data_IF_848849401700
#
_entry.id   IF_848849401700
#
_cell.length_a   1.000
_cell.length_b   1.000
_cell.length_c   1.000
_cell.angle_alpha   90.00
_cell.angle_beta   90.00
_cell.angle_gamma   90.00
#
_symmetry.space_group_name_H-M   'P 1'
#
loop_
_entity.id
_entity.type
_entity.pdbx_description
1 polymer ?
#
# COMPACT_ATOMS: atom_id res chain seq x y z
N UNK A 1 14.95 9.59 -15.71
CA UNK A 1 15.24 8.27 -15.95
C UNK A 1 16.53 8.60 -16.52
N UNK A 2 16.74 8.19 -17.74
CA UNK A 2 17.66 8.15 -18.83
C UNK A 2 19.02 9.19 -18.61
N UNK A 3 18.53 10.60 -18.61
CA UNK A 3 19.45 11.72 -18.58
C UNK A 3 20.35 11.66 -17.25
N UNK A 4 19.25 11.15 -15.65
CA UNK A 4 19.38 11.20 -14.36
C UNK A 4 20.82 10.27 -14.35
N UNK A 5 20.96 8.60 -15.06
CA UNK A 5 21.22 7.46 -14.98
C UNK A 5 22.71 8.02 -15.40
N UNK A 6 22.93 8.71 -17.24
CA UNK A 6 23.61 9.34 -17.62
C UNK A 6 24.77 10.14 -16.72
N UNK A 7 24.09 10.78 -16.08
CA UNK A 7 24.34 12.27 -15.59
C UNK A 7 25.00 11.68 -13.73
N UNK A 8 24.06 10.92 -13.30
CA UNK A 8 25.03 10.15 -12.05
C UNK A 8 26.55 9.28 -12.18
N UNK A 9 26.51 8.61 -13.43
CA UNK A 9 27.76 8.26 -13.77
C UNK A 9 28.39 8.87 -14.13
N UNK A 10 28.41 10.19 -15.01
CA UNK A 10 29.60 11.37 -15.30
C UNK A 10 29.69 12.66 -14.46
N UNK A 11 28.74 12.67 -13.75
CA UNK A 11 29.09 13.52 -12.37
C UNK A 11 29.84 12.62 -11.15
N UNK A 12 30.03 11.43 -11.27
CA UNK A 12 30.32 11.01 -9.73
C UNK A 12 29.59 10.92 -8.32
N UNK A 13 28.49 11.53 -8.67
CA UNK A 13 27.42 12.00 -7.67
C UNK A 13 26.66 10.56 -7.34
N UNK A 14 27.27 10.06 -6.02
CA UNK A 14 25.53 9.42 -5.41
C UNK A 14 23.91 9.65 -5.50
N UNK A 15 24.36 10.85 -4.75
CA UNK A 15 22.64 12.01 -4.55
C UNK A 15 22.11 11.64 -6.06
N UNK A 16 23.00 11.57 -7.53
CA UNK A 16 22.09 11.57 -8.84
C UNK A 16 22.03 9.73 -9.17
N UNK A 17 23.00 9.24 -8.82
CA UNK A 17 22.58 7.82 -8.68
C UNK A 17 21.38 7.60 -7.99
N UNK A 18 21.37 7.64 -6.56
CA UNK A 18 20.14 7.61 -5.68
C UNK A 18 19.03 7.98 -6.49
N UNK A 19 18.72 9.38 -7.12
CA UNK A 19 17.65 9.61 -7.55
C UNK A 19 17.74 9.28 -8.93
N UNK A 20 18.11 8.57 -9.54
CA UNK A 20 18.19 7.84 -11.11
C UNK A 20 17.28 5.96 -10.42
N UNK A 21 18.40 5.73 -9.57
CA UNK A 21 17.85 4.69 -9.25
C UNK A 21 16.41 4.27 -8.87
N UNK A 22 15.89 5.34 -7.62
CA UNK A 22 14.66 5.81 -7.15
C UNK A 22 13.72 5.87 -8.28
N UNK A 23 13.98 6.82 -9.49
CA UNK A 23 13.26 6.39 -10.49
C UNK A 23 13.21 5.34 -11.46
N UNK A 24 14.18 4.21 -11.41
CA UNK A 24 14.65 3.29 -11.75
C UNK A 24 13.36 2.14 -11.09
N UNK A 25 13.51 2.10 -9.61
CA UNK A 25 12.82 1.10 -8.79
C UNK A 25 11.15 1.65 -9.05
N UNK A 26 10.79 3.30 -9.15
CA UNK A 26 9.69 3.33 -9.39
C UNK A 26 8.71 2.95 -10.71
N UNK A 27 9.64 3.02 -11.74
CA UNK A 27 9.41 2.32 -12.75
C UNK A 27 8.79 1.25 -12.26
N UNK A 28 9.54 0.33 -12.37
CA UNK A 28 10.23 -1.30 -11.89
C UNK A 28 8.93 -1.53 -11.44
N UNK A 29 8.55 -0.96 -10.35
CA UNK A 29 7.25 -0.97 -9.38
C UNK A 29 5.74 -0.68 -9.90
N UNK A 30 5.90 0.17 -11.22
CA UNK A 30 4.35 0.29 -11.68
C UNK A 30 4.48 -0.79 -12.83
N UNK A 31 5.89 -1.46 -13.38
CA UNK A 31 5.29 -2.49 -13.94
C UNK A 31 4.87 -3.93 -13.33
N UNK A 32 5.77 -4.30 -12.14
CA UNK A 32 5.06 -5.55 -11.38
C UNK A 32 3.73 -5.07 -10.84
N UNK A 33 3.04 -3.72 -10.28
CA UNK A 33 1.48 -3.34 -10.04
C UNK A 33 0.70 -3.89 -11.36
N UNK A 34 1.28 -3.26 -12.53
CA UNK A 34 0.74 -2.99 -13.62
C UNK A 34 0.36 -5.37 -13.90
N UNK A 35 1.56 -5.77 -13.75
CA UNK A 35 1.11 -7.04 -13.62
C UNK A 35 0.64 -7.67 -12.83
N UNK A 36 0.73 -7.40 -11.86
CA UNK A 36 0.13 -7.62 -10.34
C UNK A 36 -1.55 -7.89 -10.56
N UNK A 37 -2.04 -6.07 -11.01
CA UNK A 37 -3.31 -6.15 -11.58
C UNK A 37 -4.07 -7.09 -12.82
N UNK A 38 -3.08 -7.44 -13.42
CA UNK A 38 -3.11 -8.07 -14.72
C UNK A 38 -3.63 -9.54 -14.28
N UNK A 39 -3.01 -10.17 -13.33
CA UNK A 39 -3.23 -11.32 -12.74
C UNK A 39 -4.20 -11.19 -11.53
N UNK A 40 -4.92 -10.34 -10.91
CA UNK A 40 -5.89 -10.04 -10.19
C UNK A 40 -7.27 -10.60 -10.46
N UNK A 41 -7.02 -10.10 -11.78
CA UNK A 41 -8.34 -9.95 -12.98
C UNK A 41 -8.81 -11.63 -13.48
N UNK A 42 -7.50 -12.74 -13.35
CA UNK A 42 -8.13 -13.87 -13.31
C UNK A 42 -9.22 -14.24 -12.91
N UNK A 43 -10.07 -15.58 -13.41
CA UNK A 43 -10.83 -16.27 -13.19
C UNK A 43 -10.13 -17.01 -11.93
N UNK A 44 -11.25 -17.48 -10.92
CA UNK A 44 -10.67 -18.63 -9.96
C UNK A 44 -10.57 -19.71 -10.55
N UNK A 45 -10.02 -20.54 -10.41
CA UNK A 45 -9.47 -21.84 -10.82
C UNK A 45 -9.35 -22.97 -10.14
N UNK A 46 -9.37 -24.44 -9.96
CA UNK A 46 -9.37 -25.82 -9.13
C UNK A 46 -7.91 -25.87 -8.13
N UNK A 47 -6.93 -24.95 -8.77
CA UNK A 47 -6.00 -25.01 -7.77
C UNK A 47 -6.16 -23.29 -6.88
N UNK A 48 -6.50 -22.56 -7.62
CA UNK A 48 -6.67 -21.01 -7.01
C UNK A 48 -7.93 -20.35 -6.46
N UNK A 49 -9.06 -21.44 -5.71
CA UNK A 49 -10.45 -20.70 -5.89
C UNK A 49 -10.92 -20.10 -5.26
N UNK A 50 -10.41 -19.25 -4.20
CA UNK A 50 -10.29 -17.78 -3.67
C UNK A 50 -10.22 -16.59 -5.24
N UNK A 51 -9.46 -17.40 -6.33
CA UNK A 51 -8.84 -16.43 -7.66
C UNK A 51 -7.82 -15.71 -7.10
N UNK A 52 -7.21 -15.38 -8.22
CA UNK A 52 -5.67 -14.36 -8.42
C UNK A 52 -5.13 -13.06 -7.13
N UNK A 53 -6.28 -13.11 -6.10
CA UNK A 53 -6.37 -11.14 -5.35
C UNK A 53 -5.51 -11.19 -5.18
N UNK A 54 -4.65 -12.20 -4.08
CA UNK A 54 -3.24 -12.12 -3.51
C UNK A 54 -2.23 -11.64 -4.36
N UNK A 55 -2.26 -11.62 -5.72
CA UNK A 55 -1.31 -11.63 -6.43
C UNK A 55 -0.99 -9.65 -6.48
N UNK A 56 -1.80 -9.02 -5.94
CA UNK A 56 -2.08 -7.62 -5.62
C UNK A 56 -1.11 -7.37 -4.51
N UNK A 57 -1.35 -7.97 -3.58
CA UNK A 57 -0.69 -7.67 -2.21
C UNK A 57 1.28 -8.62 -2.49
N UNK A 58 1.01 -9.26 -3.44
CA UNK A 58 2.37 -9.77 -3.39
C UNK A 58 3.31 -8.81 -4.62
N UNK A 59 2.62 -8.27 -5.35
CA UNK A 59 3.31 -6.94 -6.02
C UNK A 59 3.85 -6.28 -5.43
N UNK A 60 2.57 -5.87 -4.54
CA UNK A 60 2.98 -4.49 -3.83
C UNK A 60 4.38 -4.94 -2.89
N UNK A 61 4.14 -6.13 -1.62
CA UNK A 61 5.21 -6.36 -1.54
C UNK A 61 7.00 -6.90 -2.21
N UNK A 62 6.89 -7.05 -3.53
CA UNK A 62 7.89 -7.01 -4.14
C UNK A 62 8.32 -6.02 -4.38
N UNK A 63 7.39 -4.96 -5.17
CA UNK A 63 8.14 -3.65 -4.96
C UNK A 63 8.52 -2.61 -4.00
N UNK A 64 7.85 -3.11 -2.64
CA UNK A 64 8.51 -2.58 -1.27
C UNK A 64 9.86 -3.18 -1.20
N UNK A 65 10.06 -4.33 -1.35
CA UNK A 65 11.48 -5.03 -1.06
C UNK A 65 12.46 -4.56 -2.01
N UNK A 66 12.01 -4.52 -3.25
CA UNK A 66 12.82 -4.07 -3.93
C UNK A 66 13.41 -2.40 -3.57
N UNK A 67 12.41 -1.80 -3.22
CA UNK A 67 13.26 -0.15 -2.94
C UNK A 67 13.67 -0.58 -1.75
N UNK A 68 13.63 -1.40 -1.00
CA UNK A 68 14.09 -1.45 0.36
C UNK A 68 16.20 -1.97 -0.01
N UNK A 69 15.98 -3.11 -0.96
CA UNK A 69 17.67 -3.45 -1.87
C UNK A 69 18.55 -1.97 -1.97
N UNK A 70 17.58 -1.64 -3.22
CA UNK A 70 18.24 -0.55 -3.49
C UNK A 70 18.49 0.47 -2.46
N UNK A 71 17.33 1.16 -1.54
CA UNK A 71 18.09 2.01 -0.58
C UNK A 71 19.06 1.49 0.32
N UNK A 72 19.72 0.21 0.26
CA UNK A 72 20.49 -0.42 1.24
C UNK A 72 21.43 -0.07 0.51
N UNK A 73 21.37 -0.47 -0.68
CA UNK A 73 22.90 -0.58 -1.57
C UNK A 73 23.42 1.03 -1.58
N UNK A 74 22.57 2.28 -2.14
CA UNK A 74 22.62 3.52 -1.70
C UNK A 74 23.44 3.93 -0.40
N UNK A 75 22.71 3.25 0.94
CA UNK A 75 23.15 3.61 2.15
C UNK A 75 24.59 3.21 2.15
N UNK A 76 25.00 1.84 1.54
CA UNK A 76 26.03 1.26 2.05
C UNK A 76 26.83 1.72 1.00
N UNK A 77 26.78 2.54 0.14
CA UNK A 77 27.87 3.37 -0.61
C UNK A 77 27.73 4.79 -0.09
N UNK A 78 27.01 5.21 0.26
CA UNK A 78 27.27 6.69 0.98
C UNK A 78 27.67 6.51 2.22
N UNK A 79 28.13 5.75 2.86
CA UNK A 79 28.73 4.92 4.20
C UNK A 79 30.30 5.21 3.73
N UNK A 80 30.41 4.37 2.42
CA UNK A 80 31.66 4.28 2.00
C UNK A 80 32.16 5.61 1.76
N UNK A 81 31.38 6.31 1.07
CA UNK A 81 32.33 7.75 1.01
C UNK A 81 32.37 8.59 2.12
N UNK A 82 31.54 8.48 2.91
CA UNK A 82 32.10 8.91 4.23
C UNK A 82 33.38 8.40 5.33
N UNK A 83 33.96 7.27 5.12
CA UNK A 83 34.80 6.48 5.62
C UNK A 83 36.28 6.59 4.32
N UNK A 84 35.68 6.97 3.39
CA UNK A 84 36.48 6.59 2.23
C UNK A 84 37.62 7.86 1.76
N UNK A 85 38.36 8.29 1.01
CA UNK A 85 38.99 9.05 -0.04
C UNK A 85 38.70 10.25 -0.30
N UNK A 86 38.81 11.09 -0.33
CA UNK A 86 38.19 12.25 -0.42
C UNK A 86 38.13 12.42 -2.77
N UNK A 87 36.66 12.17 -2.93
CA UNK A 87 35.75 11.89 -4.04
C UNK A 87 35.73 13.52 -4.78
N UNK A 88 35.66 13.56 -5.86
CA UNK A 88 35.43 14.68 -6.24
C UNK A 88 33.98 14.61 -7.24
N UNK A 89 33.23 15.32 -6.89
CA UNK A 89 31.84 15.48 -7.79
C UNK A 89 32.05 16.73 -8.81
N UNK A 90 32.04 16.51 -9.86
CA UNK A 90 31.12 17.82 -10.62
C UNK A 90 29.67 18.21 -10.22
N UNK A 91 30.21 19.31 -9.60
CA UNK A 91 29.29 19.84 -9.14
C UNK A 91 27.82 20.75 -10.15
N UNK A 92 28.64 21.23 -11.24
CA UNK A 92 27.90 21.58 -12.17
C UNK A 92 27.45 20.55 -13.21
N UNK A 93 27.29 19.55 -13.41
CA UNK A 93 26.95 18.51 -13.94
C UNK A 93 25.66 17.80 -12.67
N UNK A 94 26.03 17.76 -11.84
CA UNK A 94 25.06 17.71 -10.53
C UNK A 94 24.16 18.71 -10.46
N UNK A 95 23.64 19.65 -10.27
CA UNK A 95 22.89 21.22 -10.55
C UNK A 95 22.29 20.94 -11.95
N UNK A 96 23.08 20.87 -13.11
CA UNK A 96 22.10 20.66 -14.04
C UNK A 96 20.73 19.49 -14.05
N UNK A 97 21.53 17.89 -14.01
CA UNK A 97 20.61 16.98 -13.46
C UNK A 97 19.64 17.11 -12.64
N UNK A 98 19.92 17.46 -11.60
CA UNK A 98 19.49 17.44 -10.27
C UNK A 98 17.80 18.97 -10.94
N UNK A 99 17.95 19.76 -11.56
CA UNK A 99 17.58 20.84 -11.66
C UNK A 99 16.65 20.45 -13.19
N UNK A 100 17.18 19.36 -13.43
CA UNK A 100 15.73 18.68 -14.46
C UNK A 100 14.85 18.65 -14.15
N UNK A 101 15.45 17.25 -13.17
CA UNK A 101 14.64 16.45 -12.51
C UNK A 101 13.20 17.19 -10.93
N UNK A 102 13.64 18.39 -10.94
CA UNK A 102 12.98 18.91 -9.84
C UNK A 102 12.17 19.49 -11.20
N UNK A 103 11.73 19.87 -12.17
CA UNK A 103 11.51 20.42 -13.28
C UNK A 103 10.04 19.19 -13.58
N UNK A 104 10.99 18.20 -14.00
CA UNK A 104 9.83 17.04 -13.95
C UNK A 104 8.96 16.75 -13.16
N UNK A 105 9.61 16.78 -11.87
CA UNK A 105 8.60 16.51 -10.71
C UNK A 105 7.46 17.32 -10.56
N UNK A 106 7.85 18.85 -10.62
CA UNK A 106 6.95 20.21 -10.85
C UNK A 106 5.86 19.86 -12.07
N UNK A 107 6.30 19.45 -13.40
CA UNK A 107 5.30 19.35 -14.94
C UNK A 107 4.14 18.03 -14.16
N UNK A 108 5.08 17.00 -13.58
CA UNK A 108 4.21 15.52 -13.18
C UNK A 108 2.84 16.15 -11.74
N UNK A 109 3.42 16.72 -11.32
CA UNK A 109 2.46 17.22 -9.91
C UNK A 109 1.66 18.53 -10.59
N UNK A 110 2.02 18.86 -11.52
CA UNK A 110 0.91 19.96 -12.03
C UNK A 110 -0.04 19.19 -12.53
N UNK A 111 0.33 18.45 -13.80
CA UNK A 111 -0.69 17.83 -14.62
C UNK A 111 -1.72 16.76 -13.95
N UNK A 112 -1.11 16.30 -12.43
CA UNK A 112 -1.87 15.05 -11.90
C UNK A 112 -2.98 16.25 -10.85
N UNK A 113 -2.96 17.28 -10.54
CA UNK A 113 -3.63 18.57 -9.82
C UNK A 113 -4.73 19.28 -11.01
N UNK A 114 -3.69 19.17 -12.39
CA UNK A 114 -5.39 19.58 -13.11
C UNK A 114 -6.61 18.73 -13.58
N UNK A 115 -6.31 17.01 -13.71
CA UNK A 115 -7.01 16.76 -13.83
C UNK A 115 -7.91 16.34 -12.75
N UNK A 116 -7.95 16.64 -11.54
CA UNK A 116 -8.45 16.59 -10.02
C UNK A 116 -9.41 17.52 -10.30
N UNK A 117 -9.73 18.85 -11.10
CA UNK A 117 -10.28 19.44 -11.09
C UNK A 117 -11.02 20.08 -12.51
N UNK A 118 -10.58 19.48 -13.82
CA UNK A 118 -11.36 19.45 -14.63
C UNK A 118 -12.46 18.04 -14.73
N UNK A 119 -13.37 17.54 -14.41
CA UNK A 119 -14.98 17.05 -14.49
C UNK A 119 -15.85 18.02 -14.56
N UNK A 120 -15.57 19.16 -14.40
CA UNK A 120 -16.95 19.94 -15.00
C UNK A 120 -17.53 19.90 -16.31
N UNK A 121 -18.35 18.63 -17.02
CA UNK A 121 -18.47 18.53 -18.06
C UNK A 121 -20.09 17.32 -18.24
N UNK A 122 -21.33 18.48 -18.21
CA UNK A 122 -22.24 18.18 -18.53
C UNK A 122 -22.97 16.85 -18.18
N UNK A 123 -24.38 16.75 -17.50
CA UNK A 123 -25.31 16.41 -17.58
C UNK A 123 -25.52 14.85 -17.73
N UNK A 124 -26.18 14.09 -17.05
CA UNK A 124 -27.66 13.06 -17.13
C UNK A 124 -28.35 12.86 -16.08
N UNK A 125 -29.77 13.09 -15.56
CA UNK A 125 -30.52 12.71 -14.86
C UNK A 125 -30.00 11.43 -13.48
N UNK A 126 -30.20 11.35 -12.46
CA UNK A 126 -30.91 10.06 -11.47
C UNK A 126 -29.76 9.64 -10.67
N UNK A 127 -30.27 9.35 -9.48
CA UNK A 127 -30.17 8.66 -8.56
C UNK A 127 -29.00 8.76 -7.72
N UNK A 128 -29.44 9.25 -6.10
CA UNK A 128 -28.56 9.26 -5.08
C UNK A 128 -27.82 8.45 -4.43
N UNK A 129 -26.02 8.63 -4.81
CA UNK A 129 -25.15 8.70 -3.63
C UNK A 129 -24.12 9.26 -3.37
N UNK A 130 -23.92 10.47 -2.74
CA UNK A 130 -22.69 11.14 -2.80
C UNK A 130 -22.08 10.62 -1.62
N UNK A 131 -21.21 9.99 -2.15
CA UNK A 131 -19.55 9.92 -1.98
C UNK A 131 -18.82 10.59 -3.02
N UNK A 132 -17.82 11.42 -2.53
CA UNK A 132 -17.03 11.74 -3.12
C UNK A 132 -15.56 10.98 -3.30
N UNK A 133 -15.60 9.98 -4.15
CA UNK A 133 -14.76 9.47 -4.25
C UNK A 133 -13.74 10.48 -5.11
N UNK A 134 -13.28 11.59 -4.15
CA UNK A 134 -12.16 11.94 -5.23
C UNK A 134 -10.75 10.52 -5.11
N UNK A 135 -10.74 10.12 -6.20
CA UNK A 135 -10.37 9.08 -6.87
C UNK A 135 -8.88 8.67 -5.63
N UNK A 136 -9.41 8.16 -4.94
CA UNK A 136 -8.03 7.34 -3.85
C UNK A 136 -6.64 7.16 -4.41
N UNK A 137 -6.91 6.41 -6.13
CA UNK A 137 -5.63 6.11 -7.11
C UNK A 137 -4.99 7.88 -7.28
N UNK A 138 -5.45 9.12 -7.63
CA UNK A 138 -5.11 10.13 -7.73
C UNK A 138 -4.16 11.00 -6.85
N UNK A 139 -5.28 10.71 -5.21
CA UNK A 139 -4.36 11.08 -4.31
C UNK A 139 -3.17 10.17 -4.05
N UNK A 140 -3.38 8.99 -4.30
CA UNK A 140 -1.95 8.50 -3.87
C UNK A 140 -0.62 8.52 -4.94
N UNK A 141 -1.25 8.90 -6.26
CA UNK A 141 -0.34 9.42 -6.97
C UNK A 141 0.36 10.54 -6.93
N UNK A 142 -0.10 11.58 -6.35
CA UNK A 142 0.20 12.78 -5.78
C UNK A 142 0.56 12.65 -4.58
N UNK A 143 0.52 11.99 -3.97
CA UNK A 143 1.50 12.02 -2.44
C UNK A 143 2.80 11.62 -3.41
N UNK A 144 2.59 10.42 -4.21
CA UNK A 144 3.65 9.80 -4.11
C UNK A 144 4.83 10.98 -5.26
N UNK A 145 4.11 11.28 -6.46
CA UNK A 145 5.07 12.91 -6.89
C UNK A 145 5.47 13.59 -6.10
N UNK A 146 4.43 13.58 -4.99
CA UNK A 146 5.18 15.07 -4.18
C UNK A 146 6.42 14.10 -3.29
N UNK A 147 6.69 13.17 -3.09
CA UNK A 147 7.46 12.62 -2.27
C UNK A 147 9.02 12.37 -3.68
N UNK A 148 8.82 12.33 -4.74
CA UNK A 148 9.69 12.31 -5.71
C UNK A 148 10.45 14.12 -5.68
N UNK A 149 9.45 14.74 -5.76
CA UNK A 149 9.70 16.04 -5.97
C UNK A 149 10.32 16.68 -4.92
N UNK A 150 10.33 16.36 -3.58
CA UNK A 150 10.96 16.54 -2.34
C UNK A 150 12.09 15.59 -2.60
N UNK A 151 12.72 14.89 -3.01
CA UNK A 151 13.81 14.17 -3.31
C UNK A 151 15.07 14.85 -4.28
N UNK A 152 14.30 15.03 -5.36
CA UNK A 152 15.05 15.43 -6.24
C UNK A 152 14.88 17.12 -6.18
N UNK A 153 14.20 17.56 -5.24
CA UNK A 153 14.66 18.93 -4.65
C UNK A 153 15.73 19.21 -3.48
N UNK A 154 15.63 18.17 -2.76
CA UNK A 154 16.87 18.29 -1.83
C UNK A 154 17.97 17.81 -2.41
N UNK A 155 18.24 16.98 -3.63
CA UNK A 155 19.12 17.27 -4.10
C UNK A 155 19.72 17.98 -5.19
N UNK A 156 18.89 18.93 -5.35
CA UNK A 156 18.84 19.98 -5.72
C UNK A 156 19.67 21.27 -4.62
N UNK A 157 19.01 20.90 -3.81
CA UNK A 157 19.42 21.99 -2.94
C UNK A 157 21.19 21.44 -2.50
N UNK A 158 21.44 19.96 -2.34
CA UNK A 158 22.61 19.76 -1.87
C UNK A 158 23.74 20.20 -3.11
N UNK A 159 23.40 20.26 -4.42
CA UNK A 159 24.13 20.71 -5.35
C UNK A 159 24.25 21.81 -5.59
N UNK A 160 23.54 23.38 -5.36
CA UNK A 160 23.53 24.11 -4.80
C UNK A 160 24.60 24.67 -4.06
N UNK A 161 24.43 23.60 -3.03
CA UNK A 161 25.48 23.94 -1.41
C UNK A 161 27.14 23.64 -2.42
N UNK A 162 27.39 22.41 -2.68
CA UNK A 162 28.56 21.85 -3.28
C UNK A 162 28.96 22.68 -4.27
N UNK A 163 27.90 23.39 -5.11
CA UNK A 163 28.67 24.78 -6.49
C UNK A 163 29.50 25.79 -5.73
N UNK A 164 28.62 26.27 -4.50
CA UNK A 164 29.29 27.45 -4.00
C UNK A 164 30.56 27.05 -2.99
N UNK A 165 30.41 25.71 -2.58
CA UNK A 165 31.17 25.48 -1.23
C UNK A 165 31.81 24.14 -1.96
N UNK A 166 32.92 24.14 -2.33
CA UNK A 166 33.14 22.82 -2.71
C UNK A 166 33.91 21.80 -1.71
N UNK A 167 34.23 22.59 -0.46
CA UNK A 167 34.20 21.72 0.70
C UNK A 167 33.44 21.23 1.49
N UNK A 168 32.07 21.49 1.23
CA UNK A 168 31.34 20.83 1.74
C UNK A 168 30.61 19.43 0.88
N UNK A 169 31.38 18.75 0.38
CA UNK A 169 31.07 17.65 -0.58
C UNK A 169 30.08 16.32 0.41
N UNK A 170 30.55 16.73 1.63
CA UNK A 170 29.82 15.65 2.88
C UNK A 170 28.24 15.75 2.70
N UNK A 171 27.79 16.92 2.71
CA UNK A 171 26.27 16.94 1.97
C UNK A 171 25.78 16.26 1.12
N UNK A 172 26.55 15.37 0.20
CA UNK A 172 25.73 14.51 -0.87
C UNK A 172 25.42 13.51 0.02
N UNK A 173 26.25 12.81 0.72
CA UNK A 173 25.58 11.53 2.19
C UNK A 173 24.66 11.66 2.72
N UNK A 174 25.19 12.85 3.88
CA UNK A 174 23.88 13.27 4.46
C UNK A 174 22.49 13.47 3.66
N UNK A 175 22.28 14.04 2.82
CA UNK A 175 21.31 14.04 1.96
C UNK A 175 20.56 12.69 1.54
N UNK A 176 21.30 11.76 0.84
CA UNK A 176 20.89 10.53 0.73
C UNK A 176 20.68 9.61 2.03
N UNK A 177 21.45 10.03 3.24
CA UNK A 177 20.84 9.34 4.42
C UNK A 177 19.21 9.94 4.86
N UNK A 178 19.04 11.09 4.83
CA UNK A 178 17.87 11.81 4.94
C UNK A 178 17.06 10.93 4.05
N UNK A 179 16.79 10.81 2.94
CA UNK A 179 16.25 10.49 1.92
C UNK A 179 15.87 8.81 2.15
N UNK A 180 16.97 8.33 2.52
CA UNK A 180 17.08 6.60 2.99
C UNK A 180 15.89 6.14 4.13
N UNK A 181 16.22 7.25 5.11
CA UNK A 181 15.37 7.27 6.13
C UNK A 181 13.86 7.74 6.05
N UNK A 182 13.94 8.40 5.32
CA UNK A 182 12.06 9.27 5.01
C UNK A 182 11.33 7.77 3.97
N UNK A 183 12.32 7.10 2.82
CA UNK A 183 11.59 6.38 2.14
C UNK A 183 11.31 4.86 3.06
N UNK A 184 12.21 4.50 3.90
CA UNK A 184 12.01 3.63 5.07
C UNK A 184 10.74 3.42 5.61
N UNK A 185 10.34 4.97 6.21
CA UNK A 185 9.27 5.06 7.26
C UNK A 185 8.29 5.39 6.38
N UNK A 186 7.89 5.68 4.83
CA UNK A 186 7.01 6.05 4.25
C UNK A 186 6.11 4.39 4.14
N UNK A 187 7.62 3.94 3.27
CA UNK A 187 6.97 2.15 2.67
C UNK A 187 6.95 1.10 3.79
N UNK A 188 7.44 1.22 5.15
CA UNK A 188 7.00 0.42 6.45
C UNK A 188 5.68 0.37 6.62
N UNK A 189 5.09 1.59 6.10
CA UNK A 189 3.60 0.97 6.73
C UNK A 189 2.91 0.10 5.34
N UNK A 190 3.34 0.41 4.09
CA UNK A 190 2.68 -0.13 3.16
C UNK A 190 3.13 -1.80 3.63
N UNK A 191 4.32 -2.04 3.92
CA UNK A 191 5.51 -3.27 3.89
C UNK A 191 4.11 -4.30 5.45
N UNK A 192 3.89 -3.51 6.24
CA UNK A 192 3.47 -4.03 7.54
C UNK A 192 1.52 -4.02 7.00
N UNK A 193 1.21 -3.30 6.08
CA UNK A 193 -0.10 -3.31 5.54
C UNK A 193 -0.75 -4.74 4.64
N UNK A 194 0.68 -5.08 3.31
CA UNK A 194 0.75 -6.44 2.84
C UNK A 194 1.03 -7.30 3.58
N UNK A 195 1.78 -7.41 4.55
CA UNK A 195 2.24 -8.72 5.36
C UNK A 195 1.05 -9.41 6.25
N UNK A 196 0.62 -8.11 6.58
CA UNK A 196 -0.94 -8.48 7.71
C UNK A 196 -1.62 -9.06 6.77
N UNK A 197 -2.30 -8.47 5.32
CA UNK A 197 -3.02 -9.42 4.52
C UNK A 197 -2.87 -11.11 4.02
N UNK A 198 -1.22 -10.80 4.48
CA UNK A 198 -0.82 -12.48 3.43
C UNK A 198 -0.46 -12.85 5.06
N UNK A 199 -1.34 -12.79 5.99
CA UNK A 199 -0.92 -13.26 7.69
C UNK A 199 -3.06 -13.24 7.90
N UNK A 200 -3.56 -13.23 6.99
CA UNK A 200 -5.16 -13.49 7.15
C UNK A 200 -5.37 -12.46 8.38
N UNK A 201 -4.85 -11.29 8.62
CA UNK A 201 -5.35 -10.63 9.85
C UNK A 201 -6.69 -9.82 8.91
N UNK A 202 -7.45 -9.66 10.21
CA UNK A 202 -8.78 -8.15 9.91
C UNK A 202 -7.99 -7.53 9.49
N UNK A 203 -9.07 -6.91 8.42
CA UNK A 203 -8.73 -5.74 7.26
C UNK A 203 -8.69 -4.20 8.62
N UNK A 204 -8.05 -3.13 8.22
CA UNK A 204 -8.16 -1.88 8.51
C UNK A 204 -9.80 -1.58 8.34
N UNK A 205 -10.42 -0.98 9.65
CA UNK A 205 -12.26 -0.68 9.34
C UNK A 205 -13.21 -0.99 9.34
N UNK A 206 -12.48 -2.49 10.00
CA UNK A 206 -13.33 -4.03 10.20
C UNK A 206 -13.04 -4.49 12.15
N UNK A 207 -14.21 -4.16 12.97
CA UNK A 207 -14.10 -4.33 13.98
C UNK A 207 -14.79 -5.58 14.33
N UNK A 208 -13.67 -6.40 14.90
CA UNK A 208 -14.29 -7.73 15.33
C UNK A 208 -15.51 -8.12 16.44
N UNK A 209 -15.68 -7.31 17.56
CA UNK A 209 -16.89 -7.10 18.30
C UNK A 209 -17.88 -6.71 17.56
N UNK A 210 -17.86 -6.30 16.40
CA UNK A 210 -18.85 -4.91 15.79
C UNK A 210 -19.49 -6.24 14.97
N UNK A 211 -18.75 -6.74 14.52
CA UNK A 211 -19.38 -8.27 13.33
C UNK A 211 -19.97 -9.09 14.82
N UNK A 212 -19.14 -9.76 15.53
CA UNK A 212 -19.63 -10.17 16.59
C UNK A 212 -21.27 -9.98 17.13
N UNK A 213 -21.28 -9.00 17.48
CA UNK A 213 -22.53 -8.27 17.95
C UNK A 213 -23.76 -8.48 17.30
N UNK A 214 -23.50 -7.92 15.73
CA UNK A 214 -24.33 -8.26 14.70
C UNK A 214 -24.88 -9.33 14.34
N UNK A 215 -23.71 -10.67 14.45
CA UNK A 215 -24.38 -12.27 14.57
C UNK A 215 -25.39 -12.64 15.97
N UNK A 216 -24.94 -11.64 16.92
CA UNK A 216 -25.22 -11.79 18.13
C UNK A 216 -26.82 -11.49 18.61
N UNK A 217 -26.97 -10.34 18.09
CA UNK A 217 -28.59 -9.71 18.47
C UNK A 217 -29.57 -10.30 16.99
N UNK A 218 -29.19 -11.54 16.50
CA UNK A 218 -30.13 -12.21 15.75
C UNK A 218 -31.18 -12.93 16.70
N UNK A 219 -32.36 -12.46 16.34
CA UNK A 219 -33.45 -13.77 17.58
C UNK A 219 -32.84 -15.36 17.34
N UNK A 220 -32.97 -15.85 17.96
CA UNK A 220 -32.66 -17.51 18.19
C UNK A 220 -31.09 -17.87 18.01
N UNK A 221 -30.24 -16.66 18.05
CA UNK A 221 -28.84 -16.99 18.33
C UNK A 221 -28.59 -16.98 19.70
N UNK A 222 -28.07 -17.98 20.39
CA UNK A 222 -27.15 -18.31 21.76
C UNK A 222 -25.78 -18.12 21.83
N UNK A 223 -24.95 -18.27 20.79
CA UNK A 223 -23.33 -18.04 20.91
C UNK A 223 -23.28 -17.85 19.35
N UNK A 224 -22.21 -16.85 19.06
CA UNK A 224 -21.36 -17.23 17.59
C UNK A 224 -19.81 -17.43 18.33
N UNK A 225 -19.33 -18.02 17.33
CA UNK A 225 -17.58 -19.01 17.43
C UNK A 225 -16.97 -19.34 16.62
N UNK A 226 -15.76 -19.19 16.41
CA UNK A 226 -14.52 -19.36 15.27
C UNK A 226 -15.01 -18.34 14.04
N UNK A 227 -15.46 -17.35 14.59
CA UNK A 227 -15.57 -16.39 13.54
C UNK A 227 -14.19 -15.53 13.40
N UNK A 228 -13.80 -15.91 11.90
CA UNK A 228 -12.59 -15.62 11.16
C UNK A 228 -12.90 -14.60 10.03
N UNK A 229 -11.94 -13.95 10.32
CA UNK A 229 -12.65 -12.30 9.56
C UNK A 229 -10.96 -12.02 8.50
N UNK A 230 -10.71 -11.83 7.24
CA UNK A 230 -9.55 -11.73 6.79
C UNK A 230 -9.56 -11.44 5.45
N UNK A 231 -8.33 -10.75 4.39
CA UNK A 231 -8.19 -9.94 3.38
C UNK A 231 -7.86 -10.47 2.69
N UNK A 232 -8.35 -10.61 1.65
CA UNK A 232 -7.63 -11.46 0.46
C UNK A 232 -7.03 -10.18 -0.40
N UNK A 233 -7.23 -9.28 -0.62
CA UNK A 233 -7.50 -8.14 -1.31
C UNK A 233 -7.18 -7.00 -0.08
N UNK A 234 -6.51 -5.59 -0.54
CA UNK A 234 -6.83 -4.55 0.30
C UNK A 234 -8.77 -4.13 -0.01
N UNK A 235 -9.29 -4.76 -0.96
CA UNK A 235 -10.68 -4.35 -1.09
C UNK A 235 -11.75 -5.57 -1.04
N UNK A 236 -11.13 -6.76 -0.81
CA UNK A 236 -11.95 -8.00 -1.09
C UNK A 236 -11.55 -8.84 0.43
N UNK A 237 -12.67 -8.52 1.49
CA UNK A 237 -12.95 -9.25 2.59
C UNK A 237 -13.55 -10.33 2.75
N UNK A 238 -13.57 -11.37 3.34
CA UNK A 238 -13.82 -13.04 3.03
C UNK A 238 -14.27 -12.71 4.79
N UNK A 239 -15.15 -13.89 5.47
CA UNK A 239 -15.05 -14.06 6.58
C UNK A 239 -15.94 -15.73 6.93
N UNK A 240 -15.61 -16.11 7.85
CA UNK A 240 -16.32 -17.74 8.29
C UNK A 240 -16.96 -17.66 9.63
N UNK A 241 -17.83 -18.01 10.04
CA UNK A 241 -18.28 -18.17 11.35
C UNK A 241 -19.48 -19.33 11.44
N UNK A 242 -19.52 -19.56 13.25
CA UNK A 242 -20.27 -20.90 13.12
C UNK A 242 -21.40 -20.22 14.14
N UNK A 243 -22.67 -20.41 14.09
CA UNK A 243 -23.76 -19.72 14.83
C UNK A 243 -24.65 -20.66 15.14
N UNK A 244 -24.35 -21.09 16.54
CA UNK A 244 -25.38 -21.68 17.58
C UNK A 244 -26.72 -20.87 17.48
N UNK A 245 -27.43 -21.49 17.06
CA UNK A 245 -29.09 -21.41 17.85
C UNK A 245 -30.20 -22.17 18.81
N UNK A 246 -30.72 -21.77 18.88
CA UNK A 246 -32.00 -22.52 20.16
C UNK A 246 -32.53 -23.53 19.25
N UNK A 247 -32.74 -24.65 19.81
CA UNK A 247 -33.85 -25.47 19.47
C UNK A 247 -35.07 -24.94 19.24
N UNK A 248 -35.52 -25.52 17.90
CA UNK A 248 -36.76 -24.67 17.09
C UNK A 248 -37.27 -23.68 16.48
N UNK A 249 -35.57 -23.04 16.94
CA UNK A 249 -35.13 -21.76 15.68
C UNK A 249 -35.23 -22.16 14.28
N UNK A 250 -35.66 -21.62 13.28
CA UNK A 250 -35.49 -21.80 12.00
C UNK A 250 -34.42 -21.42 11.35
N UNK A 251 -33.26 -22.71 10.88
CA UNK A 251 -31.86 -22.24 10.57
C UNK A 251 -31.87 -21.49 9.23
N UNK A 252 -32.63 -21.22 8.57
CA UNK A 252 -32.53 -20.85 7.03
C UNK A 252 -32.99 -19.17 7.49
N UNK A 253 -33.87 -18.78 8.40
CA UNK A 253 -34.13 -17.23 8.76
C UNK A 253 -33.05 -16.91 8.95
N UNK A 254 -32.50 -17.58 10.29
CA UNK A 254 -30.91 -16.94 10.68
C UNK A 254 -30.10 -16.76 9.68
N UNK A 255 -29.99 -17.56 9.14
CA UNK A 255 -28.84 -17.68 8.13
C UNK A 255 -28.69 -16.46 7.04
N UNK A 256 -30.14 -16.07 6.46
CA UNK A 256 -30.86 -15.23 5.80
C UNK A 256 -30.85 -13.49 6.44
N UNK A 257 -31.11 -13.57 7.54
CA UNK A 257 -30.76 -12.29 8.43
C UNK A 257 -29.12 -12.50 8.73
N UNK A 258 -28.45 -12.88 9.40
CA UNK A 258 -27.01 -13.24 9.50
C UNK A 258 -26.35 -12.41 8.06
N UNK A 259 -26.31 -12.95 6.49
CA UNK A 259 -25.96 -12.87 5.95
C UNK A 259 -26.03 -11.33 5.32
N UNK A 260 -27.68 -11.40 5.35
CA UNK A 260 -28.19 -9.71 5.07
C UNK A 260 -27.84 -8.65 5.80
N UNK A 261 -27.51 -9.11 7.17
CA UNK A 261 -27.72 -7.42 8.13
C UNK A 261 -25.62 -7.50 8.04
N UNK A 262 -24.89 -8.67 7.72
CA UNK A 262 -23.59 -8.64 7.90
C UNK A 262 -23.02 -7.83 6.21
N UNK A 263 -23.93 -8.04 5.12
CA UNK A 263 -23.32 -7.46 3.87
C UNK A 263 -24.12 -6.22 3.99
N UNK A 264 -24.85 -5.71 4.49
CA UNK A 264 -25.86 -4.22 4.55
C UNK A 264 -24.68 -3.20 4.69
N UNK A 265 -23.84 -3.95 6.36
CA UNK A 265 -23.09 -2.81 6.66
C UNK A 265 -21.81 -3.13 6.34
N UNK A 266 -21.23 -4.26 6.04
CA UNK A 266 -19.81 -4.54 5.79
C UNK A 266 -19.05 -4.47 4.28
N UNK A 267 -20.65 -4.75 3.41
CA UNK A 267 -20.13 -5.32 1.62
C UNK A 267 -19.10 -6.16 1.57
N UNK A 268 -19.12 -7.59 2.77
CA UNK A 268 -18.19 -8.89 2.21
C UNK A 268 -18.08 -9.59 1.25
N UNK A 269 -16.95 -9.78 1.02
CA UNK A 269 -16.73 -10.83 -0.86
C UNK A 269 -17.64 -11.48 -0.94
N UNK A 270 -16.89 -12.37 0.31
CA UNK A 270 -17.03 -14.16 0.61
C UNK A 270 -17.48 -13.69 2.35
N UNK A 271 -18.32 -14.80 2.25
CA UNK A 271 -19.30 -14.79 3.37
C UNK A 271 -19.29 -16.71 3.58
N UNK A 272 -19.45 -17.29 4.54
CA UNK A 272 -19.43 -18.35 4.85
C UNK A 272 -20.38 -18.86 6.40
N UNK A 273 -21.26 -19.02 6.62
CA UNK A 273 -21.87 -19.10 7.72
C UNK A 273 -22.19 -20.58 8.07
N UNK A 274 -22.10 -21.49 9.23
CA UNK A 274 -22.44 -22.73 9.30
C UNK A 274 -23.30 -22.61 10.64
N UNK A 275 -24.75 -22.94 10.39
CA UNK A 275 -25.40 -22.63 11.37
C UNK A 275 -25.63 -24.04 12.35
N UNK A 276 -25.68 -24.44 13.16
CA UNK A 276 -25.66 -25.44 14.71
C UNK A 276 -26.82 -25.44 15.63
N UNK A 277 -27.03 -26.44 16.31
CA UNK A 277 -27.64 -26.43 17.61
C UNK A 277 -27.06 -25.89 18.57
N UNK A 278 -27.00 -24.91 19.29
CA UNK A 278 -26.70 -25.04 20.81
C UNK A 278 -26.38 -26.14 21.63
N UNK A 279 -25.15 -26.83 22.22
CA UNK A 279 -25.15 -27.52 23.20
C UNK A 279 -24.78 -27.06 24.26
N UNK A 280 -24.55 -27.33 25.46
CA UNK A 280 -23.85 -27.16 26.65
C UNK A 280 -22.89 -27.29 26.81
N UNK A 281 -22.04 -28.10 26.02
CA UNK A 281 -20.77 -28.41 25.90
C UNK A 281 -19.79 -27.28 25.12
N UNK A 282 -20.54 -26.73 24.53
CA UNK A 282 -19.83 -25.20 23.59
C UNK A 282 -19.33 -23.90 24.25
N UNK A 283 -19.99 -23.98 25.38
CA UNK A 283 -19.75 -23.17 26.69
C UNK A 283 -18.05 -23.12 27.20
N UNK A 284 -17.90 -24.35 27.22
CA UNK A 284 -16.17 -24.92 27.93
C UNK A 284 -15.33 -24.94 26.80
N UNK A 285 -15.81 -25.18 25.29
CA UNK A 285 -15.16 -25.59 24.30
C UNK A 285 -13.97 -24.08 24.10
N UNK A 286 -12.54 -24.71 24.14
CA UNK A 286 -11.13 -23.84 24.32
C UNK A 286 -11.31 -23.42 22.45
N UNK A 287 -11.88 -24.23 21.90
CA UNK A 287 -11.55 -23.35 20.21
C UNK A 287 -12.90 -22.67 19.94
N UNK A 288 -13.48 -22.57 20.39
CA UNK A 288 -14.80 -21.82 20.93
C UNK A 288 -14.34 -20.30 21.12
N UNK A 289 -13.41 -20.09 22.32
CA UNK A 289 -13.29 -18.91 22.65
C UNK A 289 -12.85 -17.54 21.67
N UNK A 290 -13.41 -16.50 21.92
CA UNK A 290 -13.06 -15.46 21.05
C UNK A 290 -11.01 -15.31 21.01
N UNK A 291 -10.89 -14.63 20.15
CA UNK A 291 -9.43 -14.44 20.27
C UNK A 291 -9.24 -13.51 21.07
N UNK A 292 -8.36 -13.36 21.97
CA UNK A 292 -7.49 -12.24 22.58
C UNK A 292 -7.58 -10.96 22.37
#
# INVERSE_FOLDING_TARGET
>A
MIGEIVGGYLSNSLAIASDAAHLLTDFASFMISLFSLFMATRPSTKKMSFGWYRAEVIGALTSVLLIWVVTGVLVYMAVQRLIGQPYEIDAKLMLITSGVGVIVNLIMGFTLHQHGHSHHGHSHEGGQSNHKDENINVRAAFIHVLGDFLQSFGVFLAAIVIYFKRDWIIVDPICTFIFSVLVLITTFAIMKDAVLVLMEAIPKGIDFEEVMNILLNIEGVKKVHNLRIWALSLDKVAMSAHVAISAGTNPQNVLMMATKDVHDKFNFFEMTLQIEEFQDAMEDCQQCKNPS
#
